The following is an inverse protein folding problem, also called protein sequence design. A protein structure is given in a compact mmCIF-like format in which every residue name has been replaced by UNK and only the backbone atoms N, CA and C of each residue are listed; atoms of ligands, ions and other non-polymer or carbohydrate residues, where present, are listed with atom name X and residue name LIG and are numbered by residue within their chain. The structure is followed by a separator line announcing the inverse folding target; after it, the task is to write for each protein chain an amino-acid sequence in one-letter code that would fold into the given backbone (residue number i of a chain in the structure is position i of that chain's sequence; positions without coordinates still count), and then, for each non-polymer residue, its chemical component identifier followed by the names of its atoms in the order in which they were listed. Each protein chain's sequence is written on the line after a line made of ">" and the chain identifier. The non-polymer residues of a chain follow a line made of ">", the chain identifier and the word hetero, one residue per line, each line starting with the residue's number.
data_IF_272982639726
#
_entry.id   IF_272982639726
#
_cell.length_a   1.000
_cell.length_b   1.000
_cell.length_c   1.000
_cell.angle_alpha   90.00
_cell.angle_beta   90.00
_cell.angle_gamma   90.00
#
_symmetry.space_group_name_H-M   'P 1'
#
loop_
_entity.id
_entity.type
_entity.pdbx_description
1 polymer ?
#
# COMPACT_ATOMS: atom_id res chain seq x y z
N UNK A 1 50.08 34.68 24.68
CA UNK A 1 48.94 34.73 25.09
C UNK A 1 47.84 34.28 24.51
N UNK A 2 47.18 33.03 24.15
CA UNK A 2 46.01 32.71 23.49
C UNK A 2 44.83 33.03 24.71
N UNK A 3 43.55 33.31 24.42
CA UNK A 3 41.98 32.41 24.85
C UNK A 3 41.25 32.24 23.74
N UNK A 4 41.48 31.18 24.24
CA UNK A 4 40.88 29.82 24.08
C UNK A 4 38.87 30.05 23.45
N UNK A 5 39.04 28.96 22.61
CA UNK A 5 37.27 28.52 22.06
C UNK A 5 36.91 28.81 23.12
N UNK A 6 35.13 28.89 22.99
CA UNK A 6 33.78 28.20 23.47
C UNK A 6 32.99 28.17 22.41
N UNK A 7 33.13 26.77 21.60
CA UNK A 7 31.61 26.55 21.20
C UNK A 7 30.38 26.57 22.25
N UNK A 8 29.55 27.67 21.77
CA UNK A 8 28.04 27.18 22.27
C UNK A 8 27.07 27.07 20.70
N UNK A 9 26.97 25.51 20.64
CA UNK A 9 26.06 24.82 19.31
C UNK A 9 24.77 25.79 19.68
N UNK A 10 24.19 26.10 18.56
CA UNK A 10 23.04 27.30 18.32
C UNK A 10 21.99 25.71 18.52
N UNK A 11 21.39 25.28 19.56
CA UNK A 11 20.39 24.29 19.39
C UNK A 11 19.22 25.17 19.27
N UNK A 12 18.69 25.26 17.83
CA UNK A 12 17.62 26.05 18.21
C UNK A 12 16.48 25.37 18.22
N UNK A 13 15.47 25.68 19.06
CA UNK A 13 13.72 25.19 19.58
C UNK A 13 13.11 25.90 18.42
N UNK A 14 12.13 24.75 18.10
CA UNK A 14 10.92 25.33 17.34
C UNK A 14 9.96 26.16 18.55
N UNK A 15 9.76 27.20 17.87
CA UNK A 15 8.23 27.73 17.97
C UNK A 15 8.26 29.26 17.51
N UNK A 16 7.76 30.17 16.93
CA UNK A 16 7.39 31.57 17.20
C UNK A 16 7.14 32.10 15.29
N UNK A 17 6.33 31.88 15.09
CA UNK A 17 5.65 32.93 14.02
C UNK A 17 4.04 32.65 13.20
N UNK A 18 3.71 33.54 12.66
CA UNK A 18 2.66 33.63 12.01
C UNK A 18 2.35 33.16 10.88
N UNK A 19 2.88 32.19 10.44
CA UNK A 19 3.34 31.60 9.28
C UNK A 19 4.09 30.20 9.38
N UNK A 20 3.05 29.14 8.97
CA UNK A 20 3.64 27.77 9.24
C UNK A 20 2.17 26.88 9.47
N UNK A 21 2.64 25.58 9.05
CA UNK A 21 1.81 24.59 9.98
C UNK A 21 1.54 24.39 11.48
N UNK A 22 0.43 25.23 11.70
CA UNK A 22 1.01 25.23 13.43
C UNK A 22 -0.66 23.97 14.11
N UNK A 23 0.00 23.24 14.99
CA UNK A 23 -0.93 21.93 15.50
C UNK A 23 -1.95 22.86 16.68
N UNK A 24 -3.29 22.06 16.57
CA UNK A 24 -4.16 22.28 17.31
C UNK A 24 -4.59 21.36 18.39
N UNK A 25 -4.58 22.36 19.75
CA UNK A 25 -5.13 21.47 20.45
C UNK A 25 -6.50 21.38 20.48
N UNK A 26 -7.54 20.05 20.00
CA UNK A 26 -8.92 20.23 20.02
C UNK A 26 -9.36 18.91 20.17
N UNK A 27 -10.86 19.05 21.48
CA UNK A 27 -11.26 18.04 21.18
C UNK A 27 -12.31 17.03 20.18
N UNK A 28 -12.61 17.63 18.98
CA UNK A 28 -13.19 17.38 17.61
C UNK A 28 -11.92 16.41 16.85
N UNK A 29 -12.94 15.51 16.60
CA UNK A 29 -12.08 14.79 15.85
C UNK A 29 -12.45 14.71 13.99
N UNK A 30 -12.02 13.67 13.33
CA UNK A 30 -12.54 13.18 11.91
C UNK A 30 -13.49 12.42 11.97
N UNK A 31 -14.58 13.14 11.44
CA UNK A 31 -16.45 13.23 11.32
C UNK A 31 -16.25 11.26 10.54
N UNK A 32 -17.56 10.87 11.32
CA UNK A 32 -17.76 9.66 10.46
C UNK A 32 -19.35 9.41 10.64
N UNK A 33 -19.90 11.06 10.65
CA UNK A 33 -21.29 10.87 10.06
C UNK A 33 -21.96 10.62 9.30
N UNK A 34 -21.25 11.05 7.89
CA UNK A 34 -22.16 10.49 6.40
C UNK A 34 -21.88 9.08 6.14
N UNK A 35 -23.61 8.82 6.15
CA UNK A 35 -23.82 7.17 5.76
C UNK A 35 -22.28 7.04 4.91
N UNK A 36 -22.04 5.61 4.96
CA UNK A 36 -21.30 4.91 3.75
C UNK A 36 -22.15 4.62 2.96
N UNK A 37 -20.87 4.83 1.47
CA UNK A 37 -21.42 4.37 0.11
C UNK A 37 -22.43 3.61 -0.06
N UNK A 38 -23.42 3.71 -0.78
CA UNK A 38 -24.64 2.52 -0.63
C UNK A 38 -25.53 1.77 0.38
N UNK A 39 -24.88 2.93 0.99
CA UNK A 39 -25.86 3.03 2.39
C UNK A 39 -27.59 3.44 2.48
N UNK A 40 -28.83 2.88 3.00
CA UNK A 40 -29.21 3.43 3.01
C UNK A 40 -29.85 4.29 4.02
N UNK A 41 -30.42 5.36 4.49
CA UNK A 41 -31.14 6.23 5.44
C UNK A 41 -31.58 5.10 6.52
N UNK A 42 -31.24 5.24 7.77
CA UNK A 42 -32.61 4.60 8.56
C UNK A 42 -33.88 5.07 8.09
N UNK A 43 -34.72 4.57 8.47
CA UNK A 43 -36.28 4.60 8.15
C UNK A 43 -36.31 5.86 9.37
N UNK A 44 -37.35 6.84 9.30
CA UNK A 44 -37.21 8.10 10.32
C UNK A 44 -37.90 7.76 11.58
N UNK A 45 -37.65 8.27 12.59
CA UNK A 45 -38.08 7.14 13.82
C UNK A 45 -39.47 7.42 13.87
N UNK A 46 -40.42 6.61 14.35
CA UNK A 46 -42.05 6.36 13.89
C UNK A 46 -42.37 8.36 14.97
N UNK A 47 -43.52 8.67 13.80
CA UNK A 47 -44.07 10.02 15.04
C UNK A 47 -44.44 9.86 16.16
N UNK A 48 -43.64 10.26 17.20
CA UNK A 48 -43.87 10.27 18.61
C UNK A 48 -45.04 11.29 18.70
N UNK A 49 -46.49 10.86 18.97
CA UNK A 49 -47.79 11.72 19.54
C UNK A 49 -46.58 12.70 20.38
N UNK A 50 -47.19 13.88 20.29
CA UNK A 50 -46.68 15.25 21.18
C UNK A 50 -46.90 14.66 22.89
N UNK A 51 -46.13 14.26 24.07
CA UNK A 51 -46.57 13.98 25.15
C UNK A 51 -47.65 15.38 25.87
N UNK A 52 -48.69 14.70 25.82
CA UNK A 52 -49.87 15.77 26.99
C UNK A 52 -48.95 16.15 27.99
N UNK A 53 -49.16 17.46 28.44
CA UNK A 53 -48.48 18.15 29.28
C UNK A 53 -48.50 17.67 30.60
N UNK A 54 -47.73 16.70 31.54
CA UNK A 54 -47.73 16.38 32.50
C UNK A 54 -46.92 17.46 33.68
N UNK A 55 -47.87 18.50 34.38
CA UNK A 55 -47.34 19.22 35.26
C UNK A 55 -46.37 18.45 36.73
N UNK A 56 -45.40 19.70 36.24
CA UNK A 56 -44.01 19.42 37.18
C UNK A 56 -44.22 19.78 38.52
N UNK A 57 -44.32 19.52 40.29
CA UNK A 57 -44.17 19.95 40.82
C UNK A 57 -42.66 21.19 41.22
N UNK A 58 -43.04 22.45 41.66
CA UNK A 58 -42.10 22.89 42.03
C UNK A 58 -40.88 22.46 43.37
N UNK A 59 -39.72 22.54 42.39
CA UNK A 59 -37.98 22.30 43.19
C UNK A 59 -37.80 23.48 43.96
N UNK A 60 -37.32 23.58 45.39
CA UNK A 60 -36.59 24.85 45.74
C UNK A 60 -35.51 25.18 45.27
N UNK A 61 -35.18 26.35 45.25
CA UNK A 61 -33.97 27.62 45.33
C UNK A 61 -32.86 27.07 45.33
N UNK A 62 -31.74 27.46 44.41
CA UNK A 62 -30.63 27.41 44.09
C UNK A 62 -29.64 27.73 45.15
N UNK A 63 -28.89 27.29 45.78
CA UNK A 63 -27.91 27.65 47.34
C UNK A 63 -26.98 28.78 46.37
N UNK A 64 -26.03 29.68 46.58
CA UNK A 64 -25.29 30.65 45.69
C UNK A 64 -23.66 29.79 45.24
N UNK A 65 -23.62 29.39 44.09
CA UNK A 65 -22.31 29.28 43.63
C UNK A 65 -20.88 29.64 44.20
N UNK A 66 -19.83 29.73 44.37
CA UNK A 66 -18.99 30.87 44.35
C UNK A 66 -18.51 30.72 42.92
N UNK A 67 -17.42 32.06 42.78
CA UNK A 67 -17.61 32.38 41.54
C UNK A 67 -16.26 31.69 41.27
N UNK A 68 -16.06 31.43 39.42
CA UNK A 68 -15.23 30.66 39.08
C UNK A 68 -13.76 31.15 38.86
N UNK A 69 -13.26 30.55 38.97
CA UNK A 69 -11.49 30.85 39.41
C UNK A 69 -10.85 31.21 38.04
N UNK A 70 -10.44 32.34 37.55
CA UNK A 70 -9.92 32.83 36.53
C UNK A 70 -9.15 31.98 36.24
N UNK A 71 -8.63 31.38 34.43
CA UNK A 71 -8.28 31.07 34.11
C UNK A 71 -6.47 31.29 34.56
N UNK A 72 -5.65 30.44 35.34
CA UNK A 72 -4.03 30.38 35.76
C UNK A 72 -3.62 30.53 34.46
N UNK A 73 -2.93 31.63 33.85
CA UNK A 73 -1.85 31.90 33.05
C UNK A 73 -0.62 31.11 33.01
N UNK A 74 -0.64 29.61 32.52
CA UNK A 74 0.41 29.33 32.61
C UNK A 74 1.68 30.02 31.17
N UNK A 75 2.38 30.10 32.01
CA UNK A 75 3.82 31.05 31.56
C UNK A 75 4.50 29.42 30.75
N UNK A 76 3.96 28.80 29.66
CA UNK A 76 4.61 27.91 29.45
C UNK A 76 4.32 28.06 27.94
N UNK A 77 5.44 28.15 27.11
CA UNK A 77 4.84 28.17 25.55
C UNK A 77 4.57 26.77 25.56
N UNK A 78 3.37 27.21 24.75
CA UNK A 78 2.39 26.45 24.30
C UNK A 78 2.68 25.66 22.64
N UNK A 79 3.08 24.68 22.89
CA UNK A 79 3.73 24.45 21.56
C UNK A 79 2.33 24.05 20.36
N UNK A 80 1.30 23.88 20.85
CA UNK A 80 -0.11 24.04 19.79
C UNK A 80 -1.05 24.64 20.41
N UNK A 81 -1.73 25.66 19.38
CA UNK A 81 -3.01 26.55 19.40
C UNK A 81 -4.46 25.70 20.04
N UNK A 82 -4.91 26.22 20.88
CA UNK A 82 -6.04 25.84 21.42
C UNK A 82 -7.47 26.14 20.25
N UNK A 83 -8.20 25.43 19.59
CA UNK A 83 -9.54 25.47 18.92
C UNK A 83 -10.80 24.66 19.48
N UNK A 84 -11.55 25.22 20.12
CA UNK A 84 -12.63 24.27 20.33
C UNK A 84 -13.80 23.73 19.25
N UNK A 85 -13.64 24.70 17.87
CA UNK A 85 -14.26 24.31 16.81
C UNK A 85 -13.11 24.60 15.50
N UNK A 86 -13.32 23.38 14.73
CA UNK A 86 -12.64 23.35 13.60
C UNK A 86 -13.66 22.99 12.33
N UNK A 87 -13.06 23.37 10.86
CA UNK A 87 -13.90 23.05 9.67
C UNK A 87 -13.60 21.35 9.88
N UNK A 88 -15.45 20.91 9.89
CA UNK A 88 -15.22 19.67 9.49
C UNK A 88 -14.64 18.57 8.71
N UNK A 89 -14.10 17.64 8.55
CA UNK A 89 -13.87 16.78 7.56
C UNK A 89 -13.91 15.58 8.02
N UNK A 90 -14.30 15.00 7.05
CA UNK A 90 -15.09 13.50 7.15
C UNK A 90 -13.52 12.56 6.11
N UNK A 91 -13.91 11.57 6.77
CA UNK A 91 -13.06 10.15 6.08
C UNK A 91 -13.30 10.15 4.33
N UNK A 92 -14.10 10.07 4.20
CA UNK A 92 -15.39 10.37 2.93
C UNK A 92 -14.57 11.12 2.03
N UNK A 93 -14.22 12.33 2.31
CA UNK A 93 -13.43 13.62 1.56
C UNK A 93 -12.26 13.30 1.38
N UNK A 94 -11.04 12.12 1.68
CA UNK A 94 -9.92 12.04 1.05
C UNK A 94 -10.08 11.60 -0.41
N UNK A 95 -11.06 10.77 -1.19
CA UNK A 95 -11.08 10.69 -2.28
C UNK A 95 -11.04 12.00 -3.66
N UNK A 96 -12.15 12.50 -2.79
CA UNK A 96 -12.56 14.07 -3.83
C UNK A 96 -10.89 15.14 -3.47
N UNK A 97 -10.54 15.04 -2.32
CA UNK A 97 -9.28 15.77 -2.08
C UNK A 97 -7.94 14.93 -3.10
N UNK A 98 -8.05 13.53 -3.39
CA UNK A 98 -6.86 12.86 -4.36
C UNK A 98 -7.12 13.63 -5.65
N UNK A 99 -8.52 13.70 -6.05
CA UNK A 99 -8.82 13.87 -7.77
C UNK A 99 -7.83 15.30 -8.08
N UNK A 100 -8.56 16.10 -6.60
CA UNK A 100 -8.13 17.77 -6.65
C UNK A 100 -6.51 18.23 -6.89
N UNK A 101 -5.58 16.87 -6.06
CA UNK A 101 -4.19 16.36 -6.25
C UNK A 101 -3.74 16.24 -7.70
N UNK A 102 -5.06 15.51 -8.36
CA UNK A 102 -4.27 14.67 -10.15
C UNK A 102 -4.29 13.46 -9.56
N UNK A 103 -4.60 13.10 -8.62
CA UNK A 103 -4.30 11.49 -8.13
C UNK A 103 -5.82 10.83 -8.51
N UNK A 104 -6.06 10.81 -9.81
CA UNK A 104 -7.42 9.59 -10.25
C UNK A 104 -7.42 8.43 -9.71
N UNK A 105 -5.91 7.51 -10.16
CA UNK A 105 -5.94 6.42 -9.60
C UNK A 105 -5.97 5.81 -8.21
N UNK A 106 -5.57 6.88 -7.46
CA UNK A 106 -5.79 6.66 -5.32
C UNK A 106 -7.35 7.04 -5.38
N UNK A 107 -7.34 8.09 -5.77
CA UNK A 107 -9.27 8.41 -5.38
C UNK A 107 -9.81 7.37 -6.22
N UNK A 108 -10.09 6.93 -6.99
CA UNK A 108 -10.59 5.22 -7.37
C UNK A 108 -10.52 4.30 -6.42
N UNK A 109 -9.16 3.88 -5.90
CA UNK A 109 -8.85 2.77 -5.02
C UNK A 109 -9.54 2.82 -3.44
N UNK A 110 -9.47 4.40 -3.11
CA UNK A 110 -10.00 4.44 -1.71
C UNK A 110 -11.62 4.66 -1.96
N UNK A 111 -12.31 5.17 -2.97
CA UNK A 111 -13.86 4.89 -3.41
C UNK A 111 -13.92 3.51 -2.76
N UNK A 112 -13.10 2.72 -3.95
CA UNK A 112 -13.74 1.06 -3.91
C UNK A 112 -13.58 0.64 -2.47
N UNK A 113 -12.63 1.23 -1.52
CA UNK A 113 -12.49 0.49 -0.48
C UNK A 113 -13.60 0.81 0.55
N UNK A 114 -14.04 2.12 0.66
CA UNK A 114 -14.74 2.82 1.28
C UNK A 114 -16.30 2.15 0.48
N UNK A 115 -16.69 1.45 -0.44
CA UNK A 115 -17.74 1.20 -1.06
C UNK A 115 -17.93 -0.11 -0.85
N UNK A 116 -16.89 -0.50 -0.41
CA UNK A 116 -16.95 -2.34 -0.47
C UNK A 116 -17.16 -2.87 0.98
N UNK A 117 -17.93 -3.93 0.98
CA UNK A 117 -18.53 -4.71 2.68
C UNK A 117 -17.01 -4.69 3.19
N UNK A 118 -17.72 -5.05 4.71
CA UNK A 118 -16.24 -5.25 5.60
C UNK A 118 -15.62 -6.52 5.47
N UNK A 119 -14.40 -6.06 5.04
CA UNK A 119 -13.37 -7.18 4.96
C UNK A 119 -11.92 -6.91 5.35
N UNK A 120 -11.54 -7.51 6.14
CA UNK A 120 -9.95 -7.47 6.87
C UNK A 120 -9.03 -8.04 5.93
N UNK A 121 -7.77 -7.82 6.07
CA UNK A 121 -6.97 -8.57 4.87
C UNK A 121 -6.18 -9.06 5.83
N UNK A 122 -5.84 -10.44 6.06
CA UNK A 122 -5.46 -11.37 6.50
C UNK A 122 -3.98 -11.76 7.13
N UNK A 123 -3.33 -10.38 6.26
CA UNK A 123 -1.89 -10.44 6.13
C UNK A 123 -1.25 -11.34 5.75
N UNK A 124 -1.80 -12.87 4.85
CA UNK A 124 -1.28 -13.71 4.03
C UNK A 124 -1.22 -13.23 2.60
N UNK A 125 -0.15 -13.48 1.69
CA UNK A 125 -0.30 -12.69 0.45
C UNK A 125 -0.71 -13.60 -0.64
N UNK A 126 -0.94 -15.39 -0.08
CA UNK A 126 -0.89 -15.95 -1.23
C UNK A 126 -2.48 -16.56 -0.61
N UNK A 127 -3.22 -15.92 0.24
CA UNK A 127 -4.94 -16.07 0.69
C UNK A 127 -5.59 -15.59 -0.37
N UNK A 128 -6.98 -16.60 -0.43
CA UNK A 128 -8.06 -15.57 -1.07
C UNK A 128 -8.68 -14.50 -0.51
N UNK A 129 -8.81 -13.48 -1.50
CA UNK A 129 -9.15 -12.25 -1.16
C UNK A 129 -10.17 -11.50 -1.97
N UNK A 130 -10.44 -10.55 -1.80
CA UNK A 130 -11.56 -9.94 -3.13
C UNK A 130 -10.46 -8.99 -3.86
N UNK A 131 -10.39 -9.10 -4.98
CA UNK A 131 -9.37 -8.66 -5.67
C UNK A 131 -10.15 -7.42 -6.97
N UNK A 132 -8.86 -6.04 -7.04
CA UNK A 132 -8.75 -5.18 -8.17
C UNK A 132 -7.88 -5.84 -9.20
N UNK A 133 -8.48 -5.97 -10.20
CA UNK A 133 -7.77 -6.19 -11.29
C UNK A 133 -7.72 -5.45 -12.94
N UNK A 134 -8.69 -4.07 -12.23
CA UNK A 134 -8.90 -3.41 -13.43
C UNK A 134 -8.38 -1.94 -13.19
N UNK A 135 -8.07 -1.29 -12.11
CA UNK A 135 -8.37 -0.13 -11.87
C UNK A 135 -6.52 0.26 -12.21
N UNK A 136 -5.52 -0.55 -11.19
CA UNK A 136 -3.90 0.05 -11.83
C UNK A 136 -3.57 -1.24 -12.92
N UNK A 137 -3.20 -0.36 -13.71
CA UNK A 137 -2.63 -1.38 -15.07
C UNK A 137 -0.82 -0.89 -15.04
N UNK A 138 -0.40 -2.23 -16.11
CA UNK A 138 0.72 -1.93 -15.84
C UNK A 138 1.65 -0.85 -16.61
N UNK A 139 0.94 -0.45 -17.69
CA UNK A 139 1.15 0.84 -18.71
C UNK A 139 0.92 1.94 -18.15
N UNK A 140 0.12 2.07 -16.98
CA UNK A 140 -0.37 3.08 -16.38
C UNK A 140 1.19 3.49 -15.04
N UNK A 141 1.05 2.61 -14.22
CA UNK A 141 2.22 2.30 -13.32
C UNK A 141 3.70 2.49 -14.10
N UNK A 142 3.88 2.07 -15.29
CA UNK A 142 5.29 2.39 -16.14
C UNK A 142 5.43 4.21 -16.80
N UNK A 143 4.16 4.85 -16.58
CA UNK A 143 4.52 6.10 -16.66
C UNK A 143 5.25 6.77 -15.34
N UNK A 144 5.55 6.42 -14.84
CA UNK A 144 6.62 7.13 -13.61
C UNK A 144 7.75 6.51 -14.11
N UNK A 145 8.79 7.40 -13.71
CA UNK A 145 10.19 6.91 -13.72
C UNK A 145 11.16 6.00 -12.83
N UNK A 146 10.33 6.48 -11.72
CA UNK A 146 11.44 5.17 -10.77
C UNK A 146 10.62 3.98 -10.94
N UNK A 147 9.57 4.10 -11.32
CA UNK A 147 8.64 2.34 -11.29
C UNK A 147 8.94 1.56 -12.69
N UNK A 148 9.67 2.74 -13.93
CA UNK A 148 9.96 2.20 -14.79
C UNK A 148 11.28 1.72 -15.02
N UNK A 149 12.12 2.40 -13.95
CA UNK A 149 13.49 1.98 -13.18
C UNK A 149 13.68 0.44 -12.89
N UNK A 150 12.53 0.66 -12.34
CA UNK A 150 12.46 -0.82 -11.23
C UNK A 150 12.49 -2.28 -12.40
N UNK A 151 11.37 -1.62 -13.41
CA UNK A 151 10.81 -2.51 -13.84
C UNK A 151 11.79 -3.02 -15.05
N UNK A 152 12.71 -2.12 -15.87
CA UNK A 152 13.93 -2.67 -16.08
C UNK A 152 14.90 -3.59 -15.94
N UNK A 153 15.34 -2.79 -14.40
CA UNK A 153 16.04 -4.02 -13.41
C UNK A 153 15.33 -5.13 -13.40
N UNK A 154 14.33 -5.35 -13.23
CA UNK A 154 13.68 -6.68 -13.15
C UNK A 154 13.33 -7.68 -14.68
N UNK A 155 13.17 -7.19 -15.51
CA UNK A 155 13.38 -7.71 -17.39
C UNK A 155 15.07 -7.88 -17.73
N UNK A 156 15.77 -7.01 -17.35
CA UNK A 156 17.29 -6.85 -17.74
C UNK A 156 17.72 -7.60 -16.84
N UNK A 157 17.76 -7.90 -15.81
CA UNK A 157 18.85 -8.15 -14.73
C UNK A 157 18.09 -9.39 -14.08
N UNK A 158 17.31 -8.99 -12.77
CA UNK A 158 17.17 -9.78 -11.79
C UNK A 158 16.35 -10.89 -11.99
N UNK A 159 15.70 -11.16 -13.34
CA UNK A 159 14.99 -12.36 -13.63
C UNK A 159 16.13 -13.68 -14.33
N UNK A 160 17.29 -12.84 -14.36
CA UNK A 160 18.82 -13.70 -15.02
C UNK A 160 19.58 -13.89 -13.46
N UNK A 161 19.11 -14.24 -12.36
CA UNK A 161 19.91 -14.52 -11.50
C UNK A 161 20.02 -15.89 -10.68
N UNK A 162 20.91 -16.27 -10.12
CA UNK A 162 20.55 -18.04 -9.82
C UNK A 162 19.63 -18.51 -8.91
N UNK A 163 19.31 -17.50 -8.28
CA UNK A 163 18.12 -17.99 -7.25
C UNK A 163 16.99 -17.72 -8.43
N UNK A 164 16.66 -16.96 -9.50
CA UNK A 164 15.54 -17.20 -10.39
C UNK A 164 15.40 -17.84 -11.03
N UNK A 165 16.58 -18.84 -11.93
CA UNK A 165 16.98 -19.69 -12.79
C UNK A 165 16.40 -21.42 -11.84
N UNK A 166 16.90 -21.02 -10.76
CA UNK A 166 15.91 -22.00 -9.31
C UNK A 166 14.69 -21.70 -9.00
N UNK A 167 14.11 -20.49 -9.28
CA UNK A 167 12.63 -20.52 -8.97
C UNK A 167 11.88 -21.11 -10.31
N UNK A 168 12.28 -20.71 -11.17
CA UNK A 168 11.91 -20.98 -13.05
C UNK A 168 11.98 -22.65 -13.00
N UNK A 169 13.08 -23.37 -11.92
CA UNK A 169 13.21 -25.17 -12.43
C UNK A 169 11.85 -25.87 -11.13
N UNK A 170 11.58 -24.71 -10.31
CA UNK A 170 11.03 -25.25 -9.19
C UNK A 170 9.50 -25.31 -9.93
N UNK A 171 9.37 -24.25 -10.96
CA UNK A 171 7.81 -24.12 -11.66
C UNK A 171 7.42 -25.14 -12.36
N UNK A 172 9.24 -25.58 -13.56
CA UNK A 172 9.11 -26.47 -14.70
C UNK A 172 9.17 -27.70 -14.19
N UNK A 173 9.55 -28.31 -13.37
CA UNK A 173 9.88 -29.33 -13.00
C UNK A 173 8.82 -30.71 -13.03
N UNK A 174 7.47 -30.16 -12.18
CA UNK A 174 6.39 -30.53 -12.40
C UNK A 174 5.67 -31.17 -13.30
N UNK A 175 6.09 -29.95 -14.11
CA UNK A 175 5.30 -29.82 -15.74
C UNK A 175 6.04 -30.77 -16.37
N UNK A 176 7.39 -30.91 -16.37
CA UNK A 176 8.36 -31.32 -17.48
C UNK A 176 8.17 -32.96 -16.86
N UNK A 177 7.88 -33.19 -15.71
CA UNK A 177 7.61 -34.92 -15.02
C UNK A 177 6.18 -35.22 -15.74
N UNK A 178 5.18 -34.78 -15.85
CA UNK A 178 3.87 -34.78 -15.80
C UNK A 178 3.95 -34.76 -17.33
N UNK A 179 4.10 -34.07 -18.33
CA UNK A 179 4.43 -34.31 -19.33
C UNK A 179 4.84 -35.58 -20.08
N UNK A 180 6.16 -35.73 -19.46
CA UNK A 180 7.05 -36.77 -19.78
C UNK A 180 6.54 -38.24 -19.32
N UNK A 181 5.91 -38.23 -18.31
CA UNK A 181 5.49 -39.53 -18.24
C UNK A 181 4.24 -39.91 -18.31
N UNK A 182 3.52 -39.01 -19.22
CA UNK A 182 2.37 -39.08 -20.06
C UNK A 182 2.42 -39.35 -21.77
N UNK A 183 3.62 -39.30 -21.61
CA UNK A 183 4.33 -39.65 -23.23
C UNK A 183 3.90 -38.81 -24.19
N UNK A 184 4.25 -37.43 -23.62
CA UNK A 184 3.55 -36.05 -24.35
C UNK A 184 4.39 -35.52 -25.06
N UNK A 185 5.88 -35.86 -24.84
CA UNK A 185 6.97 -34.95 -25.25
C UNK A 185 7.50 -35.76 -26.30
N UNK A 186 6.90 -34.87 -27.74
CA UNK A 186 7.90 -35.77 -28.54
C UNK A 186 9.10 -35.20 -29.03
N UNK A 187 9.72 -35.59 -30.23
CA UNK A 187 11.35 -35.52 -30.81
C UNK A 187 11.55 -34.00 -30.55
N UNK A 188 10.86 -33.28 -31.58
CA UNK A 188 10.80 -31.72 -31.21
C UNK A 188 10.79 -30.85 -29.71
N UNK A 189 10.13 -31.65 -28.64
CA UNK A 189 10.08 -31.20 -27.66
C UNK A 189 8.54 -30.73 -27.30
N UNK A 190 8.52 -29.76 -26.22
CA UNK A 190 7.60 -29.49 -26.06
C UNK A 190 6.98 -28.01 -25.58
N UNK A 191 5.98 -27.36 -25.88
CA UNK A 191 5.95 -25.68 -25.62
C UNK A 191 5.17 -25.42 -24.46
N UNK A 192 5.38 -25.48 -23.63
CA UNK A 192 4.79 -24.69 -22.57
C UNK A 192 4.19 -23.51 -22.70
N UNK A 193 3.05 -22.91 -22.34
CA UNK A 193 2.53 -21.73 -22.61
C UNK A 193 1.50 -21.93 -21.36
N UNK A 194 1.83 -20.19 -20.47
CA UNK A 194 1.06 -20.67 -19.27
C UNK A 194 -0.19 -19.24 -19.56
N UNK A 195 -0.48 -18.68 -20.42
CA UNK A 195 -1.97 -18.64 -20.96
C UNK A 195 -2.95 -18.51 -20.64
N UNK A 196 -3.43 -19.96 -20.63
CA UNK A 196 -4.75 -20.42 -20.03
C UNK A 196 -4.53 -20.60 -18.39
N UNK A 197 -3.72 -20.44 -17.78
CA UNK A 197 -3.95 -20.25 -16.28
C UNK A 197 -3.96 -18.58 -15.28
N UNK A 198 -4.49 -17.47 -16.38
CA UNK A 198 -4.44 -16.29 -16.41
C UNK A 198 -6.19 -16.13 -16.05
N UNK A 199 -6.69 -16.48 -16.20
CA UNK A 199 -7.77 -16.94 -15.70
C UNK A 199 -8.30 -16.97 -14.14
N UNK A 200 -7.26 -17.47 -13.91
CA UNK A 200 -7.06 -17.48 -11.44
C UNK A 200 -5.50 -16.73 -11.29
N UNK A 201 -6.22 -15.53 -11.20
CA UNK A 201 -4.78 -14.79 -11.12
C UNK A 201 -4.20 -15.15 -9.70
N UNK A 202 -4.62 -15.14 -8.66
CA UNK A 202 -4.15 -15.92 -7.44
C UNK A 202 -3.50 -17.34 -7.83
N UNK A 203 -4.05 -18.32 -8.63
CA UNK A 203 -3.09 -19.52 -8.45
C UNK A 203 -1.94 -19.06 -9.33
N UNK A 204 -2.32 -18.30 -10.56
CA UNK A 204 -1.11 -18.26 -11.52
C UNK A 204 -0.05 -17.54 -10.84
N UNK A 205 -0.31 -16.85 -10.16
CA UNK A 205 1.12 -15.78 -9.02
C UNK A 205 1.64 -17.43 -8.20
N UNK A 206 0.61 -18.40 -7.61
CA UNK A 206 1.41 -19.07 -7.05
C UNK A 206 2.03 -20.34 -7.39
N UNK A 207 1.83 -20.29 -8.61
CA UNK A 207 2.57 -21.43 -9.81
C UNK A 207 3.16 -20.98 -10.09
N UNK A 208 3.61 -20.08 -10.92
CA UNK A 208 4.32 -19.56 -11.75
C UNK A 208 5.48 -18.42 -11.69
N UNK A 209 5.17 -17.99 -10.98
CA UNK A 209 5.72 -16.31 -10.09
C UNK A 209 7.09 -16.94 -10.13
N UNK A 210 8.07 -16.69 -10.18
CA UNK A 210 9.53 -17.19 -10.09
C UNK A 210 10.18 -15.64 -9.51
N UNK A 211 9.99 -14.80 -9.99
CA UNK A 211 10.83 -13.36 -9.50
C UNK A 211 9.68 -12.17 -8.72
N UNK A 212 10.59 -11.26 -8.13
CA UNK A 212 9.91 -10.11 -7.83
C UNK A 212 10.64 -8.91 -7.80
N UNK A 213 10.69 -7.94 -8.16
CA UNK A 213 11.28 -7.07 -8.03
C UNK A 213 10.53 -5.38 -7.40
N UNK A 214 11.09 -5.10 -5.97
CA UNK A 214 10.55 -4.31 -4.79
C UNK A 214 10.81 -2.32 -5.58
N UNK A 215 9.60 -1.66 -5.42
CA UNK A 215 9.86 -0.47 -6.09
C UNK A 215 9.19 -0.06 -4.67
N UNK A 216 9.93 0.91 -3.78
CA UNK A 216 9.76 1.58 -2.55
C UNK A 216 9.11 3.22 -3.30
N UNK A 217 8.04 3.72 -1.97
CA UNK A 217 8.22 4.79 -2.24
C UNK A 217 8.25 6.05 -2.55
N UNK A 218 9.56 6.05 -2.27
CA UNK A 218 10.95 6.96 -2.53
C UNK A 218 11.00 6.84 -4.01
N UNK A 219 11.14 5.57 -5.37
CA UNK A 219 11.35 5.33 -6.13
C UNK A 219 9.60 5.95 -7.49
N UNK A 220 8.40 6.59 -6.39
CA UNK A 220 7.31 6.35 -6.81
C UNK A 220 6.90 8.40 -6.73
N UNK A 221 8.47 9.31 -6.19
CA UNK A 221 7.84 10.04 -6.25
C UNK A 221 8.62 11.01 -7.05
N UNK A 222 7.96 12.51 -7.88
CA UNK A 222 8.25 13.10 -8.20
C UNK A 222 8.89 14.42 -7.40
N UNK A 223 10.08 14.28 -7.58
CA UNK A 223 10.96 15.17 -7.00
C UNK A 223 10.77 15.24 -5.22
N UNK A 224 10.14 15.85 -4.76
CA UNK A 224 10.05 16.12 -3.69
C UNK A 224 8.25 15.63 -3.39
N UNK A 225 7.68 15.66 -4.17
CA UNK A 225 5.92 15.28 -4.51
C UNK A 225 5.31 14.23 -3.93
N UNK A 226 4.79 13.26 -3.13
CA UNK A 226 3.63 12.59 -3.58
C UNK A 226 2.93 12.33 -4.97
N UNK A 227 2.67 11.57 -5.57
CA UNK A 227 2.10 10.56 -6.80
C UNK A 227 1.03 10.29 -6.67
N UNK A 228 0.19 10.14 -7.68
CA UNK A 228 -1.10 8.93 -7.80
C UNK A 228 -0.08 7.98 -7.63
N UNK A 229 1.05 7.23 -8.42
CA UNK A 229 1.52 5.95 -7.99
C UNK A 229 1.29 5.86 -6.58
N UNK A 230 1.63 6.46 -5.69
CA UNK A 230 2.64 6.32 -4.53
C UNK A 230 1.21 6.47 -3.45
N UNK A 231 0.09 7.40 -3.97
CA UNK A 231 -1.29 7.21 -2.86
C UNK A 231 -1.98 6.26 -3.18
N UNK A 232 -1.90 5.54 -4.42
CA UNK A 232 -2.45 4.23 -4.67
C UNK A 232 -1.79 2.96 -4.41
N UNK A 233 -0.37 2.33 -4.34
CA UNK A 233 0.58 1.66 -3.70
C UNK A 233 0.88 1.27 -2.98
N UNK A 234 1.79 2.79 -2.77
CA UNK A 234 2.62 3.03 -1.78
C UNK A 234 3.75 2.23 -2.13
N UNK A 235 4.50 1.28 -1.41
CA UNK A 235 5.21 0.22 -1.79
C UNK A 235 4.81 -0.89 -2.11
N UNK A 236 5.03 -1.49 -3.03
CA UNK A 236 4.98 -2.94 -4.22
C UNK A 236 5.61 -3.43 -4.65
N UNK A 237 5.42 -4.54 -5.69
CA UNK A 237 6.10 -4.83 -6.12
C UNK A 237 5.82 -5.10 -7.36
N UNK A 238 6.49 -5.25 -8.60
CA UNK A 238 6.14 -6.18 -9.53
C UNK A 238 6.30 -7.83 -9.45
N UNK A 239 6.24 -8.34 -10.13
CA UNK A 239 6.57 -10.42 -10.17
C UNK A 239 6.81 -10.35 -11.83
N UNK A 240 7.37 -10.99 -11.88
CA UNK A 240 7.62 -11.75 -13.03
C UNK A 240 7.34 -13.78 -12.78
N UNK A 241 6.37 -13.99 -13.59
CA UNK A 241 6.12 -15.50 -14.14
C UNK A 241 6.41 -15.80 -15.55
N UNK A 242 6.45 -17.32 -14.88
CA UNK A 242 6.87 -18.24 -16.70
C UNK A 242 5.77 -17.78 -17.79
N UNK A 243 5.81 -17.26 -18.57
CA UNK A 243 4.96 -17.15 -20.21
C UNK A 243 5.10 -18.18 -20.89
N UNK A 244 6.20 -17.81 -21.77
CA UNK A 244 6.86 -19.10 -22.21
C UNK A 244 7.78 -20.15 -22.76
N UNK A 245 7.81 -21.44 -22.43
CA UNK A 245 9.14 -21.74 -21.79
C UNK A 245 9.11 -23.36 -23.53
N UNK A 246 9.85 -23.90 -24.04
CA UNK A 246 10.10 -24.49 -24.65
C UNK A 246 11.26 -25.74 -24.30
N UNK A 247 10.77 -27.07 -24.13
CA UNK A 247 11.59 -27.75 -23.75
C UNK A 247 12.00 -29.14 -24.43
N UNK A 248 13.25 -28.65 -24.32
CA UNK A 248 14.04 -30.03 -25.68
C UNK A 248 15.02 -30.61 -24.54
N UNK A 249 15.49 -31.94 -24.66
CA UNK A 249 16.10 -32.49 -24.24
C UNK A 249 16.94 -34.13 -24.99
N UNK A 250 17.82 -34.69 -24.96
CA UNK A 250 18.62 -35.77 -25.20
C UNK A 250 17.64 -37.10 -24.58
N UNK A 251 17.58 -37.71 -25.09
CA UNK A 251 16.98 -38.92 -24.91
C UNK A 251 17.72 -40.18 -25.00
N UNK A 252 17.16 -41.00 -23.96
CA UNK A 252 18.09 -42.64 -23.96
C UNK A 252 17.42 -43.63 -23.19
N UNK A 253 17.97 -44.37 -23.11
CA UNK A 253 17.84 -45.79 -22.59
C UNK A 253 18.56 -46.41 -21.88
N UNK A 254 18.42 -46.33 -20.39
CA UNK A 254 19.10 -46.98 -19.46
C UNK A 254 18.72 -48.66 -19.37
N UNK A 255 19.33 -49.44 -18.96
CA UNK A 255 19.36 -50.99 -19.49
C UNK A 255 19.75 -51.53 -17.94
N UNK A 256 18.65 -51.63 -16.85
CA UNK A 256 19.13 -52.18 -15.44
C UNK A 256 18.39 -53.61 -15.24
N UNK A 257 19.40 -54.74 -15.90
CA UNK A 257 18.49 -56.16 -15.52
C UNK A 257 17.67 -56.09 -16.81
N UNK A 258 16.47 -56.53 -15.92
CA UNK A 258 15.36 -56.76 -17.37
C UNK A 258 14.78 -55.71 -17.23
N UNK A 259 14.61 -54.88 -16.62
CA UNK A 259 13.89 -52.92 -16.69
C UNK A 259 14.86 -52.25 -18.02
N UNK A 260 13.73 -51.72 -18.76
CA UNK A 260 14.06 -50.79 -19.55
C UNK A 260 13.72 -49.03 -19.03
N UNK A 261 14.62 -48.25 -18.79
CA UNK A 261 14.03 -47.37 -18.27
C UNK A 261 14.71 -46.09 -19.07
N UNK A 262 13.77 -45.13 -19.90
CA UNK A 262 13.71 -44.26 -20.62
C UNK A 262 14.03 -42.86 -20.14
N UNK A 263 14.75 -42.53 -20.41
CA UNK A 263 15.35 -41.20 -19.66
C UNK A 263 15.60 -40.22 -20.56
N UNK A 264 14.84 -38.85 -20.03
CA UNK A 264 15.46 -37.19 -20.64
C UNK A 264 16.24 -36.78 -19.92
N UNK A 265 17.35 -35.36 -20.53
CA UNK A 265 17.93 -34.58 -20.02
C UNK A 265 16.93 -33.57 -20.46
N UNK A 266 15.93 -32.76 -19.77
CA UNK A 266 15.66 -31.67 -20.03
C UNK A 266 16.25 -30.61 -20.08
N UNK A 267 16.59 -29.55 -21.43
CA UNK A 267 16.86 -28.14 -21.39
C UNK A 267 15.81 -27.24 -21.46
N UNK A 268 15.50 -26.26 -21.20
CA UNK A 268 14.19 -25.49 -20.71
C UNK A 268 14.76 -24.41 -21.38
N UNK A 269 14.26 -23.85 -22.53
CA UNK A 269 14.45 -22.65 -23.27
C UNK A 269 13.41 -21.41 -22.80
N UNK A 270 13.33 -20.57 -22.09
CA UNK A 270 12.56 -19.39 -21.66
C UNK A 270 12.95 -18.23 -22.57
N UNK A 271 11.40 -18.05 -23.14
CA UNK A 271 11.63 -16.94 -24.41
C UNK A 271 10.89 -15.76 -23.66
N UNK A 272 9.74 -16.54 -23.08
CA UNK A 272 8.79 -15.13 -22.66
C UNK A 272 8.41 -15.10 -20.80
N UNK A 273 8.28 -14.36 -20.11
CA UNK A 273 7.36 -14.01 -19.29
C UNK A 273 6.48 -12.81 -19.15
N UNK A 274 5.40 -13.37 -17.96
CA UNK A 274 4.14 -12.15 -17.53
C UNK A 274 5.34 -11.14 -17.05
N UNK A 275 4.89 -10.22 -16.89
CA UNK A 275 4.97 -8.67 -15.68
C UNK A 275 3.70 -8.10 -15.13
N UNK A 276 3.60 -8.51 -13.92
CA UNK A 276 2.53 -7.74 -13.78
C UNK A 276 2.60 -7.35 -12.15
N UNK A 277 2.01 -6.41 -11.86
CA UNK A 277 1.66 -5.84 -10.20
C UNK A 277 0.49 -6.32 -9.28
N UNK A 278 1.27 -7.12 -8.19
CA UNK A 278 0.16 -7.48 -7.07
C UNK A 278 0.72 -6.64 -5.72
N UNK A 279 -0.36 -6.31 -5.30
CA UNK A 279 -0.13 -5.29 -3.61
C UNK A 279 -1.45 -5.29 -3.58
N UNK A 280 -1.60 -5.55 -1.90
CA UNK A 280 -2.69 -5.51 -0.69
C UNK A 280 -3.04 -3.85 -0.58
N UNK A 281 -4.11 -3.57 -0.44
CA UNK A 281 -5.02 -2.34 -0.24
C UNK A 281 -5.59 -2.64 0.81
N UNK A 282 -5.08 -2.13 2.05
CA UNK A 282 -5.18 -2.85 3.42
C UNK A 282 -4.51 -1.22 4.59
N UNK A 283 -5.43 -1.01 5.52
CA UNK A 283 -5.40 -0.46 6.44
C UNK A 283 -4.63 -1.09 7.97
N UNK A 284 -4.08 -2.45 7.54
CA UNK A 284 -3.32 -3.12 8.56
C UNK A 284 -2.30 -2.41 9.43
N UNK A 285 -2.00 -2.69 10.82
CA UNK A 285 -0.63 -2.04 11.19
C UNK A 285 0.20 -3.58 11.55
N UNK A 286 1.64 -3.68 11.58
CA UNK A 286 2.45 -4.47 12.07
C UNK A 286 2.06 -4.97 13.52
N UNK A 287 2.03 -3.89 14.00
CA UNK A 287 1.83 -3.63 15.81
C UNK A 287 0.19 -3.04 16.13
N UNK A 288 -0.08 -3.56 17.39
CA UNK A 288 -1.22 -2.92 17.75
C UNK A 288 -0.85 -1.57 18.48
N UNK A 289 0.12 -1.31 18.96
CA UNK A 289 0.64 -0.02 19.31
C UNK A 289 1.04 1.49 18.87
N UNK A 290 1.60 0.71 17.33
CA UNK A 290 2.02 2.05 16.15
C UNK A 290 0.88 2.22 14.90
N UNK A 291 -0.06 3.23 14.52
CA UNK A 291 -0.63 3.06 13.42
C UNK A 291 -0.07 4.21 12.52
N UNK A 292 0.12 3.47 11.59
CA UNK A 292 0.92 3.70 10.62
C UNK A 292 0.46 5.21 9.71
N UNK A 293 0.96 6.19 9.73
CA UNK A 293 0.69 7.92 8.83
C UNK A 293 0.24 7.67 8.21
N UNK A 294 -0.51 8.08 7.55
CA UNK A 294 -0.89 8.60 5.90
C UNK A 294 -1.27 10.02 5.25
N UNK A 295 -0.47 10.93 6.65
CA UNK A 295 -0.31 12.39 5.89
C UNK A 295 -2.00 13.02 6.61
N UNK A 296 -1.72 14.11 6.47
CA UNK A 296 -2.60 14.94 7.10
C UNK A 296 -3.92 15.96 5.72
N UNK A 297 -5.11 15.44 5.96
CA UNK A 297 -5.66 15.74 4.81
C UNK A 297 -6.56 16.27 5.22
N UNK A 298 -7.17 17.30 4.13
CA UNK A 298 -8.58 18.25 4.02
C UNK A 298 -9.39 18.24 2.80
N UNK A 299 -10.62 19.02 2.44
CA UNK A 299 -10.94 18.59 1.78
C UNK A 299 -10.49 18.89 0.38
N UNK A 300 -9.34 19.47 0.17
CA UNK A 300 -8.57 20.12 -1.33
C UNK A 300 -7.61 19.66 -1.25
N UNK A 301 -6.66 18.58 -0.04
CA UNK A 301 -5.54 18.02 -0.97
C UNK A 301 -4.95 17.26 0.77
N UNK A 302 -3.58 17.21 0.38
CA UNK A 302 -2.78 16.71 1.73
C UNK A 302 -1.67 17.37 1.96
N UNK A 303 -1.48 17.52 2.78
CA UNK A 303 0.38 17.68 3.51
C UNK A 303 0.72 16.32 4.43
N UNK A 304 1.99 16.49 4.50
CA UNK A 304 2.92 15.27 5.27
C UNK A 304 3.77 15.89 6.01
N UNK A 305 3.62 15.06 7.45
CA UNK A 305 5.00 15.29 7.69
C UNK A 305 6.15 15.14 7.87
N UNK A 306 7.42 15.99 7.45
CA UNK A 306 8.90 15.15 6.92
C UNK A 306 9.28 14.11 7.51
N UNK A 307 9.10 14.44 8.87
CA UNK A 307 9.36 13.34 9.88
C UNK A 307 9.00 11.91 10.04
N UNK A 308 7.70 12.42 9.83
CA UNK A 308 6.36 10.98 10.14
C UNK A 308 6.97 9.75 8.92
N UNK A 309 6.91 10.46 7.72
CA UNK A 309 7.34 10.27 6.53
C UNK A 309 8.29 9.19 6.25
N UNK A 310 9.33 9.86 7.08
CA UNK A 310 10.68 8.75 7.13
C UNK A 310 10.59 7.38 7.59
N UNK A 311 9.79 7.94 9.00
CA UNK A 311 10.02 6.76 9.47
C UNK A 311 9.00 5.55 9.40
N UNK A 312 7.92 5.75 9.04
CA UNK A 312 6.34 5.29 8.29
C UNK A 312 6.29 4.85 6.88
N UNK A 313 7.10 5.95 6.31
CA UNK A 313 6.47 5.48 4.62
C UNK A 313 7.58 4.96 4.39
N UNK A 314 9.16 5.39 4.73
CA UNK A 314 10.30 4.82 3.61
C UNK A 314 11.08 3.54 4.58
N UNK A 315 10.86 3.76 6.17
CA UNK A 315 11.57 2.90 6.76
C UNK A 315 10.82 1.64 6.69
N UNK A 316 10.09 0.90 6.22
CA UNK A 316 9.79 0.07 6.03
C UNK A 316 10.24 -0.86 5.21
N UNK A 317 11.45 -0.42 4.43
CA UNK A 317 11.98 -0.62 3.34
C UNK A 317 13.52 -0.88 4.25
N UNK A 318 14.18 -2.16 4.42
CA UNK A 318 15.10 -2.10 4.84
C UNK A 318 16.18 -1.74 4.03
N UNK A 319 16.52 -0.45 3.45
CA UNK A 319 17.48 0.91 2.93
C UNK A 319 17.59 1.83 3.81
N UNK A 320 19.15 1.70 4.34
CA UNK A 320 20.09 2.84 4.34
C UNK A 320 19.52 3.75 3.62
N UNK A 321 18.58 5.03 3.88
CA UNK A 321 18.77 6.58 3.91
C UNK A 321 19.85 7.15 3.53
N UNK A 322 21.26 6.89 2.58
CA UNK A 322 22.02 7.63 2.73
C UNK A 322 22.00 9.06 2.12
N UNK A 323 22.42 9.91 2.99
CA UNK A 323 22.29 11.35 2.81
C UNK A 323 21.98 11.76 1.30
N UNK A 324 20.43 11.62 1.88
CA UNK A 324 19.86 12.09 0.46
C UNK A 324 19.28 13.80 0.85
N UNK A 325 19.73 14.54 -0.07
CA UNK A 325 19.07 15.96 -0.10
C UNK A 325 17.79 16.23 -0.22
N UNK A 326 16.89 15.52 0.73
CA UNK A 326 15.43 16.11 0.86
C UNK A 326 15.54 17.47 2.28
N UNK A 327 15.00 18.10 1.09
CA UNK A 327 15.45 19.70 2.17
C UNK A 327 14.57 19.55 3.08
N UNK A 328 15.05 19.77 4.54
CA UNK A 328 14.84 19.85 6.06
C UNK A 328 13.95 21.33 6.10
N UNK A 329 13.02 21.51 5.14
CA UNK A 329 12.48 22.74 4.81
C UNK A 329 11.36 22.93 5.61
N UNK A 330 11.04 22.74 6.93
CA UNK A 330 9.68 23.88 7.43
C UNK A 330 8.48 22.57 7.41
N UNK A 331 8.57 21.57 7.89
CA UNK A 331 7.21 21.03 8.56
C UNK A 331 7.55 20.22 9.76
N UNK A 332 6.63 19.60 10.36
CA UNK A 332 6.10 19.40 11.77
C UNK A 332 7.23 18.33 12.89
N UNK A 333 7.56 18.52 14.16
CA UNK A 333 8.90 18.28 14.70
C UNK A 333 8.08 16.63 14.96
N UNK A 334 9.23 15.38 14.96
CA UNK A 334 9.38 14.46 15.82
C UNK A 334 8.80 14.19 16.76
N UNK A 335 7.03 13.90 16.90
CA UNK A 335 6.69 13.64 18.19
C UNK A 335 5.32 14.10 17.94
N UNK A 336 4.44 13.61 19.39
CA UNK A 336 2.99 13.63 19.08
C UNK A 336 2.09 14.73 18.75
N UNK A 337 2.83 15.79 18.04
CA UNK A 337 2.18 16.83 17.15
C UNK A 337 1.76 16.22 16.01
N UNK A 338 1.75 15.18 15.60
CA UNK A 338 1.55 14.48 14.41
C UNK A 338 -0.22 13.81 14.43
N UNK A 339 -0.09 13.50 15.63
CA UNK A 339 -1.54 13.60 15.85
C UNK A 339 -2.33 14.10 16.13
N UNK A 340 -2.35 15.54 16.04
CA UNK A 340 -2.74 16.91 15.81
C UNK A 340 -3.23 17.44 15.18
N UNK A 341 -4.39 18.06 14.39
CA UNK A 341 -4.61 18.70 12.99
C UNK A 341 -3.97 20.03 12.89
N UNK A 342 -3.83 20.49 11.95
CA UNK A 342 -2.81 21.58 11.60
C UNK A 342 -3.51 22.39 10.85
N UNK A 343 -3.22 24.23 10.88
CA UNK A 343 -3.21 25.18 10.47
C UNK A 343 -2.30 25.10 9.29
N UNK A 344 -2.48 25.20 8.10
CA UNK A 344 -1.06 25.42 7.32
C UNK A 344 -0.75 27.26 7.13
N UNK A 345 -1.89 28.09 8.16
CA UNK A 345 -1.72 29.37 7.81
C UNK A 345 -1.64 30.27 6.64
N UNK A 346 -2.34 29.69 5.50
CA UNK A 346 -2.19 31.05 4.47
C UNK A 346 -2.59 32.08 4.56
N UNK A 347 -3.79 32.32 5.34
CA UNK A 347 -4.04 34.48 5.61
C UNK A 347 -3.58 34.81 6.74
N UNK A 348 -2.99 35.49 6.30
CA UNK A 348 -2.67 36.55 7.55
C UNK A 348 -3.28 36.91 8.48
N UNK A 349 -4.83 37.33 7.88
CA UNK A 349 -6.54 37.54 8.70
C UNK A 349 -7.33 36.85 9.11
N UNK A 350 -7.06 35.43 9.02
CA UNK A 350 -8.30 34.76 9.31
C UNK A 350 -7.63 33.78 9.82
N UNK A 351 -7.73 33.24 10.95
CA UNK A 351 -7.39 31.20 11.39
C UNK A 351 -8.47 30.55 10.70
N UNK A 352 -7.96 29.10 10.65
CA UNK A 352 -8.91 27.90 10.64
C UNK A 352 -10.04 28.00 9.90
N UNK A 353 -9.40 28.66 8.57
CA UNK A 353 -10.35 28.43 7.32
C UNK A 353 -10.39 26.95 6.81
N UNK A 354 -11.40 26.64 6.27
CA UNK A 354 -11.51 25.31 5.72
C UNK A 354 -10.45 24.71 4.92
N UNK A 355 -10.01 25.69 4.12
CA UNK A 355 -8.59 25.37 3.10
C UNK A 355 -7.26 25.24 4.11
N UNK A 356 -7.04 25.45 4.84
CA UNK A 356 -6.05 25.83 5.69
C UNK A 356 -5.96 24.61 6.83
N UNK A 357 -6.82 23.83 7.37
CA UNK A 357 -7.15 22.87 8.70
C UNK A 357 -6.93 21.88 8.05
N UNK A 358 -5.87 21.05 8.31
CA UNK A 358 -5.67 19.60 7.98
C UNK A 358 -5.52 18.90 8.86
N UNK A 359 -6.16 17.54 8.79
CA UNK A 359 -6.45 16.26 10.04
C UNK A 359 -5.77 15.21 9.92
N UNK A 360 -4.88 14.63 10.56
CA UNK A 360 -3.93 13.76 10.95
C UNK A 360 -4.94 12.49 10.61
N UNK A 361 -4.56 11.59 9.66
CA UNK A 361 -4.89 10.27 9.02
C UNK A 361 -3.91 8.94 9.25
N UNK A 362 -4.58 8.10 9.82
CA UNK A 362 -3.62 7.10 9.88
C UNK A 362 -4.43 5.83 9.29
N UNK A 363 -3.68 4.42 9.44
CA UNK A 363 -4.33 3.25 9.55
C UNK A 363 -5.34 3.37 10.22
N UNK A 364 -5.13 3.33 11.86
CA UNK A 364 -6.72 3.52 12.44
C UNK A 364 -8.25 4.31 12.36
N UNK A 365 -7.48 5.45 11.90
CA UNK A 365 -8.67 5.88 11.31
C UNK A 365 -9.67 5.40 10.40
N UNK A 366 -8.95 4.30 9.38
CA UNK A 366 -9.44 3.78 8.46
C UNK A 366 -10.74 2.75 9.34
N UNK A 367 -9.95 1.57 9.96
CA UNK A 367 -10.64 0.89 10.88
C UNK A 367 -11.07 0.90 11.84
N UNK A 368 -11.18 2.63 12.53
CA UNK A 368 -12.30 2.99 13.02
C UNK A 368 -13.55 3.36 12.13
N UNK A 369 -13.35 3.90 11.12
CA UNK A 369 -14.74 4.02 10.09
C UNK A 369 -15.12 2.70 9.49
N UNK A 370 -14.47 1.58 9.33
CA UNK A 370 -14.75 0.40 9.51
C UNK A 370 -15.50 0.31 10.33
N UNK A 371 -15.38 0.41 11.19
CA UNK A 371 -15.50 -0.18 12.57
C UNK A 371 -17.20 0.43 13.11
N UNK A 372 -17.62 1.66 12.50
CA UNK A 372 -19.01 2.54 12.42
C UNK A 372 -19.83 1.90 11.52
N UNK A 373 -19.36 2.00 10.18
CA UNK A 373 -20.29 1.86 9.19
C UNK A 373 -20.19 0.51 8.89
N UNK A 374 -19.33 -0.68 9.71
CA UNK A 374 -19.75 -2.23 8.87
C UNK A 374 -19.44 -2.66 7.24
N UNK A 375 -18.57 -1.28 6.49
CA UNK A 375 -18.32 -1.53 5.34
C UNK A 375 -16.46 -0.94 5.42
N UNK A 376 -15.82 -0.84 4.16
CA UNK A 376 -14.49 -0.38 4.15
C UNK A 376 -13.72 -1.62 4.20
N UNK A 377 -13.95 -2.24 2.95
CA UNK A 377 -12.97 -3.52 2.43
C UNK A 377 -12.08 -3.56 2.28
N UNK A 378 -10.80 -4.42 2.65
CA UNK A 378 -9.29 -4.21 2.08
C UNK A 378 -9.49 -5.59 0.98
N UNK A 379 -8.50 -5.17 -0.21
CA UNK A 379 -8.26 -6.19 -1.13
C UNK A 379 -6.76 -6.22 -1.80
N UNK A 380 -7.12 -7.60 -2.64
CA UNK A 380 -5.65 -7.31 -3.29
C UNK A 380 -5.85 -6.39 -4.99
N UNK A 381 -5.27 -5.78 -5.08
CA UNK A 381 -4.74 -5.03 -6.13
C UNK A 381 -3.94 -5.88 -7.18
N UNK A 382 -4.50 -6.06 -8.39
CA UNK A 382 -3.38 -6.80 -9.31
C UNK A 382 -3.89 -5.78 -10.84
N UNK A 383 -2.61 -5.99 -11.26
CA UNK A 383 -2.52 -5.21 -12.47
C UNK A 383 -2.58 -6.65 -13.53
N UNK A 384 -3.42 -6.78 -14.59
CA UNK A 384 -3.23 -7.63 -16.17
C UNK A 384 -2.05 -7.82 -15.71
N UNK A 385 -1.36 -9.22 -16.35
CA UNK A 385 -0.25 -9.68 -16.67
C UNK A 385 0.17 -9.90 -18.05
N UNK A 386 0.93 -9.07 -18.29
CA UNK A 386 1.41 -8.42 -19.94
C UNK A 386 2.98 -9.43 -20.30
N UNK A 387 2.26 -9.92 -21.36
CA UNK A 387 3.83 -10.86 -21.96
C UNK A 387 4.77 -10.28 -22.66
N UNK A 388 5.91 -10.49 -22.15
CA UNK A 388 6.72 -10.26 -22.50
C UNK A 388 7.97 -10.87 -23.03
N UNK A 389 8.23 -10.63 -24.37
CA UNK A 389 9.55 -11.08 -25.36
C UNK A 389 10.73 -10.98 -24.47
N UNK A 390 11.63 -12.32 -24.19
CA UNK A 390 12.91 -11.86 -23.43
C UNK A 390 14.08 -12.00 -24.78
N UNK A 391 15.05 -10.63 -25.01
CA UNK A 391 15.79 -10.18 -25.77
C UNK A 391 16.43 -11.26 -25.58
N UNK A 392 17.18 -11.81 -24.23
CA UNK A 392 17.99 -13.46 -24.20
C UNK A 392 17.53 -14.79 -23.70
N UNK A 393 16.81 -15.44 -24.35
CA UNK A 393 16.00 -16.77 -23.81
C UNK A 393 16.88 -17.17 -22.24
N UNK A 394 16.40 -17.45 -21.36
CA UNK A 394 17.04 -17.89 -20.36
C UNK A 394 17.02 -19.44 -20.42
N UNK A 395 18.20 -20.30 -20.29
CA UNK A 395 18.40 -21.22 -20.43
C UNK A 395 18.63 -22.66 -19.64
N UNK A 396 17.88 -23.13 -19.05
CA UNK A 396 18.03 -23.61 -17.91
C UNK A 396 18.12 -25.56 -18.03
N UNK A 397 19.38 -25.51 -17.61
CA UNK A 397 19.30 -27.35 -17.59
C UNK A 397 18.68 -27.95 -16.27
N UNK A 398 17.39 -28.76 -16.67
CA UNK A 398 16.92 -29.61 -15.22
C UNK A 398 17.38 -30.95 -15.42
N UNK A 399 17.55 -31.56 -14.38
CA UNK A 399 17.57 -32.21 -13.56
C UNK A 399 16.62 -33.90 -14.85
N UNK A 400 17.92 -34.76 -14.89
CA UNK A 400 17.24 -35.99 -15.89
C UNK A 400 15.96 -36.45 -15.23
N UNK A 401 15.25 -36.63 -16.26
CA UNK A 401 14.02 -37.39 -15.42
C UNK A 401 13.39 -38.67 -16.39
N UNK A 402 12.85 -39.63 -15.65
CA UNK A 402 12.96 -41.02 -16.29
C UNK A 402 11.74 -41.69 -15.95
N UNK A 403 11.52 -42.45 -16.94
CA UNK A 403 10.13 -43.70 -16.46
C UNK A 403 10.79 -45.03 -17.09
N UNK A 404 9.79 -45.87 -16.30
CA UNK A 404 10.11 -47.21 -16.90
C UNK A 404 9.17 -47.64 -17.83
N UNK A 405 9.62 -48.46 -18.84
CA UNK A 405 8.86 -48.79 -19.95
C UNK A 405 8.60 -50.42 -19.30
N UNK A 406 7.15 -50.47 -19.10
CA UNK A 406 6.88 -51.90 -19.06
C UNK A 406 7.07 -52.97 -20.03
N UNK A 407 7.78 -53.85 -19.48
CA UNK A 407 7.84 -55.02 -20.85
C UNK A 407 6.36 -55.44 -21.41
N UNK A 408 6.68 -55.15 -22.83
CA UNK A 408 5.56 -55.40 -23.90
C UNK A 408 5.38 -56.75 -23.50
N UNK A 409 3.69 -57.03 -22.92
CA UNK A 409 3.19 -58.14 -22.63
C UNK A 409 2.67 -59.01 -23.95
#
# INVERSE_FOLDING_TARGET
>A
MEPRLLYSGKHWKCYSGVVGCVPIDTQQKISFARLAPNEQPPPPPPKVADPVAAQRPRAPAPARAKPPNKPQSSDKPQDAEQADKLPEFDLQDIPDAMDKEGWPISAKLARKWLASPKHVYNNKLNSPQPIDDTTVTLEWALRFRGARQRFNHLVRQAIYTEKAAEAVKNALVPVIERFFAAGKMNAAGVVIDTAPFLTNLLQFHIDWRFQFQPVSSFATLDGTALTDLTGALGNFNFYAAVGRATVTGERYYKYEGKNTIFCLEPVAQMTHIYVYIKDSYSFNDDSSSKSQYLGHWNKNGMVLSYAAVINDFFESSNLNVGNSPLEKGRYLPEGEEVDKPIDKRTSRLRKFRVKDVYWPVHNKTYRDWRSVHNRGGDFMVYSKPELIKLDKPIILKIDTVCRTIPAEQ
#
